data_IF_284505987993
#
_entry.id   IF_284505987993
#
_cell.length_a   1.000
_cell.length_b   1.000
_cell.length_c   1.000
_cell.angle_alpha   90.00
_cell.angle_beta   90.00
_cell.angle_gamma   90.00
#
_symmetry.space_group_name_H-M   'P 1'
#
loop_
_entity.id
_entity.type
_entity.pdbx_description
1 polymer ?
2 polymer ?
3 water ?
#
# COMPACT_ATOMS: atom_id res chain seq x y z
N UNK A 6 0.76 16.61 -5.62
CA UNK A 6 0.78 16.72 -7.08
C UNK A 6 1.07 15.37 -7.75
N UNK A 7 1.90 14.56 -7.11
CA UNK A 7 2.28 13.25 -7.64
C UNK A 7 1.40 12.19 -7.00
N UNK A 8 0.73 11.39 -7.81
CA UNK A 8 -0.09 10.29 -7.33
C UNK A 8 0.05 9.09 -8.26
N UNK A 9 -0.10 7.89 -7.71
CA UNK A 9 -0.02 6.69 -8.52
C UNK A 9 -1.22 6.61 -9.48
N UNK A 10 -1.02 6.05 -10.67
CA UNK A 10 -2.15 5.85 -11.58
C UNK A 10 -3.26 5.06 -10.90
N UNK A 11 -4.48 5.58 -10.99
CA UNK A 11 -5.64 4.94 -10.40
C UNK A 11 -5.97 5.40 -8.99
N UNK A 12 -5.06 6.08 -8.31
CA UNK A 12 -5.31 6.54 -6.94
C UNK A 12 -6.09 7.84 -7.00
N UNK A 13 -7.42 7.74 -6.82
CA UNK A 13 -8.29 8.91 -6.84
C UNK A 13 -9.01 9.12 -5.52
N UNK A 14 -8.65 8.37 -4.48
CA UNK A 14 -9.22 8.46 -3.13
C UNK A 14 -10.71 8.13 -3.11
N UNK A 15 -11.20 7.49 -4.17
CA UNK A 15 -12.52 6.89 -4.20
C UNK A 15 -12.43 5.38 -4.39
N UNK A 16 -11.22 4.83 -4.32
CA UNK A 16 -10.95 3.39 -4.37
C UNK A 16 -9.99 3.08 -3.23
N UNK A 17 -10.33 2.08 -2.42
CA UNK A 17 -9.60 1.85 -1.18
C UNK A 17 -9.26 0.37 -1.00
N UNK A 18 -8.01 0.12 -0.61
CA UNK A 18 -7.52 -1.19 -0.22
C UNK A 18 -7.61 -1.33 1.30
N UNK A 19 -8.38 -2.31 1.76
CA UNK A 19 -8.56 -2.59 3.19
C UNK A 19 -7.89 -3.93 3.46
N UNK A 20 -6.74 -3.91 4.16
CA UNK A 20 -5.99 -5.13 4.42
C UNK A 20 -6.37 -5.63 5.81
N UNK A 21 -6.73 -6.90 5.90
CA UNK A 21 -7.13 -7.44 7.18
C UNK A 21 -6.12 -8.47 7.65
N UNK A 22 -6.13 -8.71 8.96
CA UNK A 22 -5.35 -9.78 9.55
C UNK A 22 -6.30 -10.79 10.18
N UNK A 23 -6.00 -12.07 10.00
CA UNK A 23 -6.88 -13.13 10.41
C UNK A 23 -6.24 -13.99 11.49
N UNK A 24 -7.04 -14.67 12.30
CA UNK A 24 -6.45 -15.56 13.32
C UNK A 24 -5.74 -16.74 12.68
N UNK A 25 -5.01 -17.47 13.51
CA UNK A 25 -4.28 -18.65 13.06
C UNK A 25 -4.66 -19.90 13.84
N UNK A 26 -5.73 -19.84 14.62
CA UNK A 26 -6.14 -20.96 15.46
C UNK A 26 -7.63 -21.24 15.42
N UNK A 27 -8.17 -21.62 14.25
CA UNK A 27 -7.41 -21.87 13.01
C UNK A 27 -7.41 -20.68 12.05
N UNK A 28 -6.58 -20.78 11.02
CA UNK A 28 -6.69 -19.86 9.89
C UNK A 28 -8.05 -20.05 9.23
N UNK A 29 -8.71 -18.97 8.82
CA UNK A 29 -9.99 -19.10 8.12
C UNK A 29 -9.80 -19.61 6.69
N UNK A 30 -10.86 -20.20 6.16
CA UNK A 30 -10.82 -20.64 4.77
C UNK A 30 -10.90 -19.44 3.86
N UNK A 31 -10.64 -19.65 2.56
CA UNK A 31 -10.81 -18.56 1.59
C UNK A 31 -12.22 -18.00 1.66
N UNK A 32 -13.22 -18.88 1.71
CA UNK A 32 -14.60 -18.38 1.73
C UNK A 32 -14.87 -17.60 3.00
N UNK A 33 -14.32 -18.04 4.14
CA UNK A 33 -14.51 -17.28 5.37
C UNK A 33 -13.86 -15.91 5.28
N UNK A 34 -12.70 -15.81 4.64
CA UNK A 34 -12.06 -14.50 4.46
C UNK A 34 -12.91 -13.60 3.59
N UNK A 35 -13.45 -14.13 2.49
CA UNK A 35 -14.30 -13.33 1.62
C UNK A 35 -15.54 -12.87 2.39
N UNK A 36 -16.15 -13.77 3.17
CA UNK A 36 -17.31 -13.38 3.97
C UNK A 36 -16.93 -12.29 4.97
N UNK A 37 -15.71 -12.36 5.52
CA UNK A 37 -15.26 -11.33 6.44
C UNK A 37 -15.10 -9.99 5.74
N UNK A 38 -14.54 -9.98 4.53
CA UNK A 38 -14.44 -8.74 3.78
C UNK A 38 -15.80 -8.11 3.61
N UNK A 39 -16.79 -8.90 3.16
CA UNK A 39 -18.12 -8.37 2.89
C UNK A 39 -18.82 -7.95 4.18
N UNK A 40 -18.69 -8.74 5.25
CA UNK A 40 -19.29 -8.36 6.53
C UNK A 40 -18.71 -7.05 7.05
N UNK A 41 -17.39 -6.87 6.94
CA UNK A 41 -16.75 -5.65 7.40
C UNK A 41 -17.22 -4.46 6.58
N UNK A 42 -17.25 -4.61 5.26
CA UNK A 42 -17.73 -3.54 4.40
C UNK A 42 -19.20 -3.24 4.67
N UNK A 43 -19.99 -4.28 4.92
CA UNK A 43 -21.41 -4.10 5.21
C UNK A 43 -21.61 -3.38 6.54
N UNK A 44 -20.76 -3.66 7.51
CA UNK A 44 -20.82 -2.93 8.78
C UNK A 44 -20.68 -1.43 8.56
N UNK A 45 -19.76 -1.03 7.67
CA UNK A 45 -19.50 0.38 7.44
C UNK A 45 -20.56 1.02 6.55
N UNK A 46 -20.96 0.32 5.49
CA UNK A 46 -21.90 0.93 4.55
C UNK A 46 -23.34 0.82 5.00
N UNK A 47 -23.68 -0.19 5.82
CA UNK A 47 -25.02 -0.34 6.34
C UNK A 47 -25.81 -1.49 5.78
N UNK A 48 -25.36 -2.15 4.72
CA UNK A 48 -26.08 -3.31 4.23
C UNK A 48 -25.14 -4.20 3.44
N UNK A 49 -25.45 -5.49 3.44
CA UNK A 49 -24.73 -6.43 2.60
C UNK A 49 -24.93 -6.12 1.12
N UNK A 50 -26.12 -5.64 0.73
CA UNK A 50 -26.34 -5.29 -0.67
C UNK A 50 -25.35 -4.22 -1.12
N UNK A 51 -25.16 -3.17 -0.32
CA UNK A 51 -24.21 -2.13 -0.69
C UNK A 51 -22.78 -2.64 -0.65
N UNK A 52 -22.47 -3.54 0.29
CA UNK A 52 -21.13 -4.11 0.32
C UNK A 52 -20.84 -4.90 -0.94
N UNK A 53 -21.78 -5.75 -1.35
CA UNK A 53 -21.56 -6.54 -2.56
C UNK A 53 -21.43 -5.65 -3.80
N UNK A 54 -22.15 -4.53 -3.83
CA UNK A 54 -22.10 -3.64 -4.98
C UNK A 54 -20.77 -2.91 -5.08
N UNK A 55 -20.10 -2.65 -3.96
CA UNK A 55 -18.94 -1.78 -3.95
C UNK A 55 -17.62 -2.49 -3.71
N UNK A 56 -17.62 -3.78 -3.43
CA UNK A 56 -16.35 -4.51 -3.40
C UNK A 56 -16.03 -4.95 -4.82
N UNK A 57 -14.96 -4.41 -5.42
CA UNK A 57 -14.69 -4.75 -6.81
C UNK A 57 -13.55 -5.75 -6.97
N UNK A 58 -12.74 -5.97 -5.94
CA UNK A 58 -11.64 -6.92 -6.03
C UNK A 58 -11.19 -7.29 -4.63
N UNK A 59 -10.43 -8.38 -4.55
CA UNK A 59 -9.91 -8.86 -3.27
C UNK A 59 -8.81 -9.86 -3.54
N UNK A 60 -8.09 -10.23 -2.47
CA UNK A 60 -7.19 -11.36 -2.53
C UNK A 60 -7.30 -12.12 -1.21
N UNK A 61 -7.02 -13.42 -1.28
CA UNK A 61 -6.84 -14.22 -0.07
C UNK A 61 -5.49 -14.93 -0.08
N UNK A 62 -4.61 -14.58 -1.02
CA UNK A 62 -3.32 -15.24 -1.16
C UNK A 62 -2.17 -14.23 -1.09
N UNK A 63 -1.94 -13.51 -2.19
CA UNK A 63 -0.89 -12.49 -2.24
C UNK A 63 -1.01 -11.53 -1.06
N UNK A 64 -2.23 -11.06 -0.82
CA UNK A 64 -2.56 -10.27 0.35
C UNK A 64 -3.93 -10.74 0.82
N UNK A 65 -4.28 -10.42 2.07
CA UNK A 65 -5.59 -10.78 2.59
C UNK A 65 -6.36 -9.48 2.82
N UNK A 66 -6.91 -8.92 1.74
CA UNK A 66 -7.67 -7.69 1.89
C UNK A 66 -8.61 -7.56 0.71
N UNK A 67 -9.42 -6.51 0.76
CA UNK A 67 -10.41 -6.26 -0.29
C UNK A 67 -10.28 -4.82 -0.76
N UNK A 68 -10.88 -4.55 -1.91
CA UNK A 68 -10.77 -3.25 -2.57
C UNK A 68 -12.16 -2.77 -2.93
N UNK A 69 -12.48 -1.52 -2.60
CA UNK A 69 -13.87 -1.09 -2.68
C UNK A 69 -13.98 0.36 -3.11
N UNK A 70 -15.12 0.69 -3.71
CA UNK A 70 -15.45 2.05 -4.13
C UNK A 70 -16.22 2.73 -3.00
N UNK A 71 -15.48 3.54 -2.22
CA UNK A 71 -16.03 4.30 -1.10
C UNK A 71 -15.26 5.63 -1.07
N UNK A 72 -15.85 6.63 -0.43
CA UNK A 72 -15.10 7.88 -0.35
C UNK A 72 -14.15 7.86 0.84
N UNK A 73 -13.32 8.90 0.93
CA UNK A 73 -12.25 8.90 1.92
C UNK A 73 -12.80 8.95 3.34
N UNK A 74 -13.85 9.76 3.57
CA UNK A 74 -14.47 9.79 4.88
C UNK A 74 -14.99 8.42 5.28
N UNK A 75 -15.58 7.70 4.32
CA UNK A 75 -16.07 6.36 4.64
C UNK A 75 -14.91 5.40 4.93
N UNK A 76 -13.78 5.55 4.22
CA UNK A 76 -12.64 4.68 4.48
C UNK A 76 -12.13 4.84 5.91
N UNK A 77 -12.21 6.05 6.48
CA UNK A 77 -11.74 6.25 7.84
C UNK A 77 -12.48 5.38 8.84
N UNK A 78 -13.75 5.05 8.56
CA UNK A 78 -14.55 4.27 9.50
C UNK A 78 -14.04 2.86 9.66
N UNK A 79 -13.17 2.38 8.76
CA UNK A 79 -12.64 1.03 8.91
C UNK A 79 -11.54 0.95 9.96
N UNK A 80 -10.85 2.05 10.24
CA UNK A 80 -9.74 2.01 11.18
C UNK A 80 -10.26 1.67 12.57
N UNK A 81 -9.62 0.72 13.22
CA UNK A 81 -10.07 0.27 14.50
C UNK A 81 -11.10 -0.83 14.48
N UNK A 82 -11.67 -1.15 13.31
CA UNK A 82 -12.61 -2.25 13.27
C UNK A 82 -11.86 -3.56 13.46
N UNK A 83 -12.51 -4.59 14.00
CA UNK A 83 -11.82 -5.85 14.28
C UNK A 83 -11.16 -6.40 13.03
N UNK A 84 -9.86 -6.67 13.15
CA UNK A 84 -9.11 -7.29 12.08
C UNK A 84 -8.61 -6.35 11.01
N UNK A 85 -8.99 -5.08 11.01
CA UNK A 85 -8.51 -4.15 9.98
C UNK A 85 -7.10 -3.71 10.32
N UNK A 86 -6.15 -4.01 9.43
CA UNK A 86 -4.76 -3.64 9.64
C UNK A 86 -4.36 -2.38 8.88
N UNK A 87 -4.69 -2.30 7.59
CA UNK A 87 -4.32 -1.15 6.76
C UNK A 87 -5.53 -0.65 6.00
N UNK A 88 -5.63 0.67 5.89
CA UNK A 88 -6.62 1.34 5.05
C UNK A 88 -5.84 2.28 4.14
N UNK A 89 -5.76 1.93 2.85
CA UNK A 89 -4.81 2.58 1.95
C UNK A 89 -5.47 2.90 0.62
N UNK A 90 -5.14 4.03 0.02
CA UNK A 90 -5.72 4.35 -1.29
C UNK A 90 -5.26 3.32 -2.32
N UNK A 91 -6.23 2.79 -3.07
CA UNK A 91 -5.90 1.78 -4.06
C UNK A 91 -5.26 2.43 -5.27
N UNK A 92 -4.61 1.61 -6.10
CA UNK A 92 -3.90 2.05 -7.29
C UNK A 92 -3.93 0.92 -8.32
N UNK A 93 -3.72 1.27 -9.60
CA UNK A 93 -3.63 0.25 -10.64
C UNK A 93 -2.41 -0.64 -10.42
N UNK A 94 -2.55 -1.91 -10.75
CA UNK A 94 -1.36 -2.77 -10.91
C UNK A 94 -1.06 -2.90 -12.40
N UNK A 95 -2.08 -2.74 -13.24
CA UNK A 95 -1.95 -2.80 -14.70
C UNK A 95 -2.46 -1.47 -15.23
N UNK A 96 -1.54 -0.53 -15.48
CA UNK A 96 -1.95 0.82 -15.82
C UNK A 96 -2.63 0.86 -17.17
N UNK A 97 -2.07 0.15 -18.17
CA UNK A 97 -2.65 0.17 -19.51
C UNK A 97 -4.11 -0.26 -19.48
N UNK A 98 -4.43 -1.29 -18.71
CA UNK A 98 -5.80 -1.80 -18.64
C UNK A 98 -6.62 -1.17 -17.52
N UNK A 99 -6.06 -0.18 -16.81
CA UNK A 99 -6.73 0.46 -15.69
C UNK A 99 -7.29 -0.58 -14.73
N UNK A 100 -6.45 -1.58 -14.44
CA UNK A 100 -6.84 -2.73 -13.62
C UNK A 100 -6.22 -2.59 -12.24
N UNK A 101 -7.07 -2.61 -11.22
CA UNK A 101 -6.63 -2.56 -9.83
C UNK A 101 -6.13 -3.90 -9.33
N UNK A 102 -6.17 -4.96 -10.14
CA UNK A 102 -5.65 -6.23 -9.71
C UNK A 102 -6.57 -6.96 -8.77
N UNK A 103 -6.07 -8.07 -8.23
CA UNK A 103 -6.84 -8.95 -7.37
C UNK A 103 -7.77 -9.86 -8.14
N UNK A 104 -8.34 -10.82 -7.41
CA UNK A 104 -9.52 -11.50 -7.92
C UNK A 104 -10.64 -10.48 -8.04
N UNK A 105 -11.44 -10.58 -9.11
CA UNK A 105 -12.51 -9.62 -9.31
C UNK A 105 -13.79 -10.06 -8.63
N UNK A 106 -14.58 -9.09 -8.19
CA UNK A 106 -15.89 -9.34 -7.58
C UNK A 106 -16.88 -8.44 -8.29
N UNK A 107 -17.87 -9.05 -8.96
CA UNK A 107 -18.85 -8.29 -9.71
C UNK A 107 -20.20 -8.57 -9.06
N UNK A 108 -20.50 -7.81 -8.01
CA UNK A 108 -21.78 -7.87 -7.29
C UNK A 108 -22.21 -9.32 -7.03
N UNK A 109 -21.29 -10.09 -6.44
CA UNK A 109 -21.55 -11.46 -6.08
C UNK A 109 -20.81 -12.49 -6.91
N UNK A 110 -20.32 -12.13 -8.09
CA UNK A 110 -19.62 -13.06 -8.96
C UNK A 110 -18.11 -12.94 -8.76
N UNK A 111 -17.46 -14.05 -8.44
CA UNK A 111 -16.01 -14.07 -8.23
C UNK A 111 -15.33 -14.53 -9.51
N UNK A 112 -14.41 -13.72 -10.02
CA UNK A 112 -13.63 -14.08 -11.19
C UNK A 112 -12.16 -14.15 -10.77
N UNK A 113 -11.55 -15.33 -10.71
CA UNK A 113 -10.18 -15.43 -10.23
C UNK A 113 -9.25 -14.68 -11.16
N UNK A 114 -8.22 -14.04 -10.58
CA UNK A 114 -7.29 -13.27 -11.41
C UNK A 114 -6.41 -14.20 -12.24
N UNK B 10 19.05 -7.26 -13.82
CA UNK B 10 17.90 -6.37 -13.73
C UNK B 10 17.71 -5.65 -15.08
N UNK B 11 16.46 -5.36 -15.44
CA UNK B 11 16.16 -4.77 -16.73
C UNK B 11 16.88 -3.44 -16.89
N UNK B 12 17.50 -3.17 -18.04
CA UNK B 12 18.28 -1.93 -18.18
C UNK B 12 17.47 -0.67 -17.96
N UNK B 13 16.19 -0.65 -18.32
CA UNK B 13 15.38 0.55 -18.10
C UNK B 13 15.08 0.75 -16.62
N UNK B 14 14.96 -0.34 -15.86
CA UNK B 14 14.80 -0.22 -14.42
C UNK B 14 16.10 0.27 -13.78
N UNK B 15 17.23 -0.26 -14.25
CA UNK B 15 18.54 0.27 -13.84
C UNK B 15 18.58 1.78 -14.06
N UNK B 16 18.20 2.20 -15.27
CA UNK B 16 18.30 3.62 -15.63
C UNK B 16 17.41 4.48 -14.73
N UNK B 17 16.14 4.09 -14.60
CA UNK B 17 15.25 4.88 -13.74
C UNK B 17 15.74 4.89 -12.29
N UNK B 18 16.17 3.73 -11.78
CA UNK B 18 16.66 3.69 -10.40
C UNK B 18 17.82 4.62 -10.20
N UNK B 19 18.75 4.66 -11.16
CA UNK B 19 19.93 5.51 -11.02
C UNK B 19 19.56 6.98 -11.10
N UNK B 20 18.65 7.36 -12.00
CA UNK B 20 18.21 8.75 -12.07
C UNK B 20 17.49 9.15 -10.80
N UNK B 21 16.59 8.29 -10.32
CA UNK B 21 15.86 8.58 -9.08
C UNK B 21 16.84 8.74 -7.93
N UNK B 22 17.80 7.81 -7.82
CA UNK B 22 18.81 7.90 -6.77
C UNK B 22 19.63 9.18 -6.90
N UNK B 23 20.04 9.52 -8.12
CA UNK B 23 20.83 10.73 -8.32
C UNK B 23 20.06 11.97 -7.94
N UNK B 24 18.76 12.03 -8.28
CA UNK B 24 17.95 13.18 -7.92
C UNK B 24 17.77 13.27 -6.42
N UNK B 25 17.59 12.12 -5.76
CA UNK B 25 17.50 12.09 -4.31
C UNK B 25 18.77 12.63 -3.67
N UNK B 26 19.92 12.15 -4.14
CA UNK B 26 21.20 12.59 -3.62
C UNK B 26 21.40 14.09 -3.80
N UNK B 27 20.87 14.65 -4.89
CA UNK B 27 20.98 16.08 -5.17
C UNK B 27 19.98 16.91 -4.38
N UNK B 28 19.16 16.28 -3.55
CA UNK B 28 18.10 16.98 -2.84
C UNK B 28 16.94 17.40 -3.71
N UNK B 29 16.80 16.81 -4.90
CA UNK B 29 15.71 17.19 -5.80
C UNK B 29 14.59 16.16 -5.69
N UNK B 30 13.96 16.18 -4.51
CA UNK B 30 13.06 15.08 -4.12
C UNK B 30 11.80 15.05 -4.96
N UNK B 31 11.22 16.21 -5.24
CA UNK B 31 10.03 16.27 -6.09
C UNK B 31 10.31 15.68 -7.47
N UNK B 32 11.50 15.95 -8.03
CA UNK B 32 11.84 15.43 -9.34
C UNK B 32 11.99 13.91 -9.32
N UNK B 33 12.56 13.38 -8.23
CA UNK B 33 12.63 11.92 -8.10
C UNK B 33 11.24 11.31 -8.09
N UNK B 34 10.29 11.94 -7.38
CA UNK B 34 8.93 11.40 -7.32
C UNK B 34 8.26 11.48 -8.68
N UNK B 35 8.50 12.56 -9.43
CA UNK B 35 7.96 12.67 -10.78
C UNK B 35 8.46 11.55 -11.68
N UNK B 36 9.75 11.23 -11.61
CA UNK B 36 10.27 10.12 -12.42
C UNK B 36 9.62 8.80 -12.02
N UNK B 37 9.45 8.58 -10.71
CA UNK B 37 8.80 7.35 -10.28
C UNK B 37 7.38 7.25 -10.82
N UNK B 38 6.64 8.36 -10.77
CA UNK B 38 5.28 8.35 -11.31
C UNK B 38 5.29 7.96 -12.78
N UNK B 39 6.24 8.49 -13.55
CA UNK B 39 6.32 8.16 -14.96
C UNK B 39 6.65 6.69 -15.16
N UNK B 40 7.58 6.18 -14.36
CA UNK B 40 7.94 4.77 -14.41
C UNK B 40 6.69 3.91 -14.33
N UNK B 41 5.88 4.14 -13.29
CA UNK B 41 4.66 3.35 -13.12
C UNK B 41 3.70 3.59 -14.27
N UNK B 42 3.51 4.86 -14.68
CA UNK B 42 2.59 5.17 -15.77
C UNK B 42 2.97 4.48 -17.06
N UNK B 43 4.26 4.28 -17.30
CA UNK B 43 4.72 3.67 -18.53
C UNK B 43 4.80 2.15 -18.44
N UNK B 44 4.42 1.56 -17.30
CA UNK B 44 4.45 0.12 -17.17
C UNK B 44 5.81 -0.48 -16.90
N UNK B 45 6.76 0.33 -16.42
CA UNK B 45 8.09 -0.14 -16.06
C UNK B 45 8.06 -0.57 -14.60
N UNK B 46 8.48 -1.81 -14.33
CA UNK B 46 8.20 -2.42 -13.04
C UNK B 46 9.21 -1.97 -11.99
N UNK B 47 8.79 -1.25 -10.96
CA UNK B 47 9.73 -0.91 -9.88
C UNK B 47 10.21 -2.18 -9.17
N UNK B 48 11.44 -2.12 -8.65
CA UNK B 48 11.93 -3.23 -7.82
C UNK B 48 12.18 -2.70 -6.40
N UNK B 49 12.78 -3.54 -5.55
CA UNK B 49 12.91 -3.14 -4.15
C UNK B 49 13.81 -1.92 -4.01
N UNK B 50 14.76 -1.73 -4.92
CA UNK B 50 15.61 -0.54 -4.86
C UNK B 50 14.84 0.69 -5.31
N UNK B 51 13.97 0.55 -6.31
CA UNK B 51 13.08 1.66 -6.67
C UNK B 51 12.24 2.09 -5.48
N UNK B 52 11.59 1.12 -4.83
CA UNK B 52 10.70 1.46 -3.72
C UNK B 52 11.47 2.08 -2.58
N UNK B 53 12.67 1.57 -2.30
CA UNK B 53 13.46 2.09 -1.19
C UNK B 53 13.83 3.54 -1.44
N UNK B 54 14.30 3.85 -2.65
CA UNK B 54 14.69 5.22 -2.97
C UNK B 54 13.50 6.17 -2.94
N UNK B 55 12.37 5.77 -3.53
CA UNK B 55 11.23 6.69 -3.61
C UNK B 55 10.56 6.84 -2.25
N UNK B 56 10.57 5.80 -1.41
CA UNK B 56 10.04 5.97 -0.06
C UNK B 56 10.93 6.87 0.79
N UNK B 57 12.24 6.82 0.57
CA UNK B 57 13.16 7.76 1.22
C UNK B 57 12.88 9.19 0.78
N UNK B 58 12.64 9.41 -0.52
CA UNK B 58 12.23 10.73 -0.99
C UNK B 58 10.94 11.16 -0.32
N UNK B 59 9.94 10.26 -0.24
CA UNK B 59 8.70 10.62 0.47
C UNK B 59 8.98 10.97 1.93
N UNK B 60 9.85 10.20 2.59
CA UNK B 60 10.15 10.47 3.99
C UNK B 60 10.78 11.85 4.16
N UNK B 61 11.67 12.23 3.26
CA UNK B 61 12.37 13.50 3.40
C UNK B 61 11.52 14.69 2.98
N UNK B 62 10.51 14.47 2.15
CA UNK B 62 9.58 15.51 1.75
C UNK B 62 8.36 15.59 2.65
N UNK B 63 8.13 14.58 3.49
CA UNK B 63 6.88 14.50 4.20
C UNK B 63 5.70 14.14 3.32
N UNK B 64 5.95 13.45 2.21
CA UNK B 64 4.91 13.09 1.24
C UNK B 64 4.23 11.80 1.70
N UNK B 65 3.45 11.94 2.77
CA UNK B 65 2.80 10.78 3.39
C UNK B 65 1.76 10.14 2.46
N UNK B 66 1.04 10.97 1.71
CA UNK B 66 -0.03 10.41 0.88
C UNK B 66 0.53 9.48 -0.20
N UNK B 67 1.56 9.93 -0.92
CA UNK B 67 2.19 9.04 -1.90
C UNK B 67 2.80 7.84 -1.20
N UNK B 68 3.37 8.04 0.00
CA UNK B 68 3.90 6.91 0.74
C UNK B 68 2.87 5.84 1.03
N UNK B 69 1.64 6.26 1.36
CA UNK B 69 0.58 5.29 1.64
C UNK B 69 0.09 4.64 0.35
N UNK B 70 0.04 5.39 -0.75
CA UNK B 70 -0.26 4.77 -2.03
C UNK B 70 0.79 3.73 -2.40
N UNK B 71 2.07 4.05 -2.20
CA UNK B 71 3.14 3.10 -2.47
C UNK B 71 3.02 1.88 -1.55
N UNK B 72 2.64 2.11 -0.29
CA UNK B 72 2.44 0.99 0.63
C UNK B 72 1.41 0.01 0.06
N UNK B 73 0.28 0.53 -0.40
CA UNK B 73 -0.72 -0.35 -0.99
C UNK B 73 -0.19 -1.06 -2.23
N UNK B 74 0.57 -0.34 -3.05
CA UNK B 74 1.16 -0.94 -4.25
C UNK B 74 2.11 -2.07 -3.90
N UNK B 75 2.96 -1.85 -2.89
CA UNK B 75 3.90 -2.86 -2.42
C UNK B 75 3.17 -4.09 -1.89
N UNK B 76 2.10 -3.87 -1.12
CA UNK B 76 1.34 -4.99 -0.55
C UNK B 76 0.80 -5.86 -1.66
N UNK B 77 0.24 -5.23 -2.70
CA UNK B 77 -0.40 -6.00 -3.77
C UNK B 77 0.61 -6.65 -4.70
N UNK B 78 1.83 -6.14 -4.75
CA UNK B 78 2.85 -6.61 -5.68
C UNK B 78 3.70 -7.74 -5.12
N UNK B 79 3.35 -8.24 -3.94
CA UNK B 79 4.12 -9.32 -3.34
C UNK B 79 5.42 -8.91 -2.71
N UNK B 80 5.75 -7.61 -2.70
CA UNK B 80 6.88 -7.11 -1.93
C UNK B 80 6.58 -7.05 -0.44
N UNK B 81 5.57 -7.80 0.00
CA UNK B 81 5.15 -7.80 1.40
C UNK B 81 6.28 -8.26 2.32
N UNK B 82 7.17 -9.11 1.84
CA UNK B 82 8.17 -9.74 2.71
C UNK B 82 9.57 -9.16 2.55
N UNK B 83 9.73 -8.07 1.80
CA UNK B 83 11.06 -7.63 1.38
C UNK B 83 11.68 -6.70 2.43
N UNK B 84 12.89 -7.05 2.90
CA UNK B 84 13.49 -6.32 4.01
C UNK B 84 13.85 -4.90 3.60
N UNK B 85 14.37 -4.72 2.38
CA UNK B 85 14.71 -3.40 1.89
C UNK B 85 13.47 -2.52 1.83
N UNK B 86 12.35 -3.05 1.35
CA UNK B 86 11.15 -2.24 1.20
C UNK B 86 10.53 -1.96 2.57
N UNK B 87 10.51 -2.95 3.47
CA UNK B 87 9.83 -2.69 4.72
C UNK B 87 10.64 -1.77 5.60
N UNK B 88 11.97 -1.82 5.51
CA UNK B 88 12.79 -0.82 6.17
C UNK B 88 12.46 0.58 5.66
N UNK B 89 12.25 0.72 4.35
CA UNK B 89 11.94 2.02 3.78
C UNK B 89 10.54 2.49 4.18
N UNK B 90 9.57 1.56 4.26
CA UNK B 90 8.24 1.93 4.73
C UNK B 90 8.27 2.42 6.17
N UNK B 91 9.02 1.73 7.03
CA UNK B 91 9.12 2.12 8.43
C UNK B 91 9.71 3.52 8.53
N UNK B 92 10.77 3.77 7.75
CA UNK B 92 11.41 5.07 7.75
C UNK B 92 10.45 6.16 7.28
N UNK B 93 9.65 5.87 6.26
CA UNK B 93 8.70 6.85 5.74
C UNK B 93 7.64 7.17 6.79
N UNK B 94 7.05 6.15 7.41
CA UNK B 94 6.00 6.43 8.39
C UNK B 94 6.57 7.17 9.60
N UNK B 95 7.75 6.76 10.09
CA UNK B 95 8.29 7.42 11.27
C UNK B 95 8.65 8.87 10.97
N UNK B 96 9.24 9.15 9.80
CA UNK B 96 9.59 10.53 9.48
C UNK B 96 8.38 11.39 9.12
N UNK B 97 7.26 10.78 8.73
CA UNK B 97 6.03 11.51 8.51
C UNK B 97 5.18 11.60 9.77
N UNK B 98 5.73 11.22 10.93
CA UNK B 98 5.06 11.45 12.19
C UNK B 98 4.05 10.41 12.62
N UNK B 99 4.10 9.21 12.04
CA UNK B 99 3.14 8.15 12.36
C UNK B 99 3.89 6.97 12.95
N UNK B 100 4.26 7.08 14.23
CA UNK B 100 5.01 6.00 14.87
C UNK B 100 4.19 4.72 14.94
N UNK B 101 2.90 4.85 15.22
CA UNK B 101 2.07 3.65 15.33
C UNK B 101 2.02 2.89 14.02
N UNK B 102 2.01 3.58 12.88
CA UNK B 102 2.05 2.88 11.60
C UNK B 102 3.41 2.24 11.36
N UNK B 103 4.48 2.97 11.68
CA UNK B 103 5.80 2.37 11.58
C UNK B 103 5.90 1.11 12.43
N UNK B 104 5.35 1.14 13.65
CA UNK B 104 5.32 -0.04 14.52
C UNK B 104 4.59 -1.21 13.87
N UNK B 105 3.50 -0.95 13.16
CA UNK B 105 2.74 -2.05 12.55
C UNK B 105 3.54 -2.71 11.43
N UNK B 106 4.27 -1.91 10.64
CA UNK B 106 5.15 -2.48 9.62
C UNK B 106 6.26 -3.28 10.29
N UNK B 107 6.88 -2.71 11.33
CA UNK B 107 7.93 -3.39 12.08
C UNK B 107 7.46 -4.76 12.56
N UNK B 108 6.23 -4.83 13.07
CA UNK B 108 5.70 -6.10 13.60
C UNK B 108 5.37 -7.10 12.50
N UNK B 109 5.24 -6.64 11.25
CA UNK B 109 4.98 -7.53 10.12
C UNK B 109 6.23 -8.26 9.67
N UNK B 110 7.40 -7.70 9.93
CA UNK B 110 8.64 -8.28 9.42
C UNK B 110 9.03 -9.51 10.22
N UNK B 111 9.75 -10.46 9.61
CA UNK B 111 10.27 -11.64 10.29
C UNK B 111 11.48 -11.33 11.16
N UNK B 115 19.97 -6.46 13.84
CA UNK B 115 19.13 -5.90 12.78
C UNK B 115 18.58 -4.52 13.07
N UNK B 116 17.43 -4.29 12.47
CA UNK B 116 16.58 -3.16 12.83
C UNK B 116 16.05 -3.37 14.24
N UNK B 117 16.22 -2.35 15.07
CA UNK B 117 15.67 -2.34 16.42
C UNK B 117 14.49 -1.38 16.47
N UNK B 118 13.57 -1.61 17.41
CA UNK B 118 12.53 -0.61 17.60
C UNK B 118 13.10 0.68 18.15
N UNK B 119 14.20 0.60 18.89
CA UNK B 119 14.91 1.81 19.33
C UNK B 119 15.25 2.71 18.14
N UNK B 120 15.71 2.13 17.04
CA UNK B 120 16.05 2.99 15.90
C UNK B 120 14.81 3.58 15.26
N UNK B 121 13.71 2.81 15.23
CA UNK B 121 12.45 3.33 14.68
C UNK B 121 11.99 4.52 15.52
N UNK B 122 11.99 4.35 16.85
CA UNK B 122 11.57 5.44 17.74
C UNK B 122 12.49 6.63 17.60
N UNK B 123 13.80 6.39 17.53
CA UNK B 123 14.73 7.51 17.36
C UNK B 123 14.44 8.31 16.09
N UNK B 124 14.17 7.61 14.98
CA UNK B 124 13.85 8.30 13.73
C UNK B 124 12.60 9.15 13.89
N UNK B 125 11.57 8.59 14.52
CA UNK B 125 10.34 9.34 14.79
C UNK B 125 10.61 10.57 15.64
N UNK B 126 11.31 10.39 16.77
CA UNK B 126 11.55 11.51 17.66
C UNK B 126 12.38 12.59 17.00
N UNK B 127 13.40 12.20 16.23
CA UNK B 127 14.28 13.21 15.64
C UNK B 127 13.56 14.02 14.56
N UNK B 128 12.56 13.43 13.90
CA UNK B 128 11.77 14.16 12.91
C UNK B 128 10.71 15.06 13.55
N UNK B 129 10.41 14.85 14.83
CA UNK B 129 9.43 15.68 15.53
C UNK B 129 10.08 16.89 16.19
#
# INVERSE_FOLDING_TARGET
MEQRETIMLPGSDYNHWLIVMEFPKDPAPSRDQMIDTYLNTLATVLGSMEEAKKNMYAFSTTTYTGFQCTIDEETSEKFKGLPGVLWVLPDSYIDVKNKDYGGDKYINGEIIPSTYPTYQPKQLEHHHHHHHH
HMAELRRQGVAPTVVTYNALIDGLCKAGKLDEALKLFEEMVEKGIKPDEFTFSSVLKACARLGALELGKQIHGYVIKSGFESNVVVYNALIDMYSKCGLLEEARKVFDEMPEKDELTYRRVVESYCRAKRFE
#
